data_IF_703653668051
#
_entry.id   IF_703653668051
#
_cell.length_a   1.000
_cell.length_b   1.000
_cell.length_c   1.000
_cell.angle_alpha   90.00
_cell.angle_beta   90.00
_cell.angle_gamma   90.00
#
_symmetry.space_group_name_H-M   'P 1'
#
loop_
_entity.id
_entity.type
_entity.pdbx_description
1 polymer ?
#
# COMPACT_ATOMS: atom_id res chain seq x y z
N UNK A 1 -5.15 12.22 -7.18
CA UNK A 1 -4.77 11.00 -8.35
C UNK A 1 -5.79 11.09 -9.29
N UNK A 2 -5.24 11.10 -10.49
CA UNK A 2 -5.98 11.07 -11.90
C UNK A 2 -6.04 10.08 -12.56
N UNK A 3 -7.10 9.31 -13.17
CA UNK A 3 -6.85 8.07 -13.74
C UNK A 3 -7.92 7.92 -14.96
N UNK A 4 -8.07 7.42 -15.67
CA UNK A 4 -8.81 7.46 -17.14
C UNK A 4 -10.31 6.31 -16.36
N UNK A 5 -11.42 7.22 -16.11
CA UNK A 5 -12.69 6.47 -15.74
C UNK A 5 -12.71 5.16 -16.16
N UNK A 6 -12.85 4.66 -17.20
CA UNK A 6 -12.74 3.53 -17.59
C UNK A 6 -12.32 2.20 -16.62
N UNK A 7 -10.78 2.87 -16.85
CA UNK A 7 -10.15 2.09 -15.82
C UNK A 7 -10.42 1.28 -13.61
N UNK A 8 -10.94 3.05 -13.55
CA UNK A 8 -11.53 2.86 -12.33
C UNK A 8 -12.69 1.99 -12.31
N UNK A 9 -13.55 2.20 -13.29
CA UNK A 9 -15.04 1.20 -13.18
C UNK A 9 -14.87 -0.08 -13.59
N UNK A 10 -13.55 -0.59 -14.35
CA UNK A 10 -13.13 -1.92 -14.25
C UNK A 10 -12.45 -2.44 -13.37
N UNK A 11 -12.12 -1.84 -12.36
CA UNK A 11 -11.70 -1.85 -11.24
C UNK A 11 -12.48 -2.00 -9.91
N UNK A 12 -13.90 -1.79 -10.67
CA UNK A 12 -15.39 -1.65 -9.73
C UNK A 12 -14.80 -0.29 -7.93
N UNK A 13 -13.88 0.08 -8.46
CA UNK A 13 -13.76 1.80 -7.36
C UNK A 13 -12.85 1.29 -6.87
N UNK A 14 -13.21 1.73 -5.38
CA UNK A 14 -12.29 1.52 -4.06
C UNK A 14 -13.25 0.52 -3.31
N UNK A 15 -12.39 -0.87 -2.78
CA UNK A 15 -13.06 -1.43 -1.78
C UNK A 15 -13.53 -0.46 -0.27
N UNK A 16 -15.00 0.14 -0.52
CA UNK A 16 -15.56 0.04 0.59
C UNK A 16 -16.00 -0.74 1.69
N UNK A 17 -15.94 -1.88 1.99
CA UNK A 17 -16.05 -2.77 2.44
C UNK A 17 -15.01 -3.36 3.19
N UNK A 18 -13.92 -3.29 3.19
CA UNK A 18 -12.61 -3.50 3.81
C UNK A 18 -12.09 -2.21 4.18
N UNK A 19 -11.84 -1.28 3.27
CA UNK A 19 -11.04 -0.13 3.30
C UNK A 19 -12.33 1.29 3.44
N UNK A 20 -12.67 1.79 4.09
CA UNK A 20 -13.84 2.90 3.85
C UNK A 20 -13.03 3.74 4.34
N UNK A 21 -11.68 3.95 4.93
CA UNK A 21 -11.19 5.43 4.87
C UNK A 21 -10.04 5.06 4.81
N UNK A 22 -9.02 4.51 5.74
CA UNK A 22 -7.51 4.27 5.11
C UNK A 22 -7.16 3.24 4.45
N UNK A 23 -6.01 3.62 4.00
CA UNK A 23 -5.53 2.80 2.75
C UNK A 23 -5.71 2.53 1.22
N UNK A 24 -7.14 2.79 0.97
CA UNK A 24 -7.89 2.61 0.12
C UNK A 24 -7.00 2.94 -1.14
N UNK A 25 -6.16 4.19 -1.24
CA UNK A 25 -5.09 4.90 -2.02
C UNK A 25 -4.38 3.74 -2.39
N UNK A 26 -3.72 3.12 -1.20
CA UNK A 26 -2.48 1.86 -1.59
C UNK A 26 -3.47 0.67 -2.17
N UNK A 27 -4.50 0.42 -1.73
CA UNK A 27 -5.11 -0.88 -2.15
C UNK A 27 -4.88 -0.74 -3.96
N UNK A 28 -5.98 0.72 -4.20
CA UNK A 28 -6.23 0.40 -5.69
C UNK A 28 -5.01 0.88 -6.40
N UNK A 29 -4.22 1.39 -5.79
CA UNK A 29 -2.42 1.52 -6.20
C UNK A 29 -1.99 0.21 -6.67
N UNK A 30 -2.08 -1.10 -5.98
CA UNK A 30 -1.37 -2.19 -5.70
C UNK A 30 -2.24 -3.18 -6.97
N UNK A 31 -3.67 -2.80 -6.66
CA UNK A 31 -4.65 -3.66 -7.59
C UNK A 31 -4.86 -3.11 -9.50
N UNK A 32 -4.37 -1.80 -9.31
CA UNK A 32 -3.76 -1.15 -10.95
C UNK A 32 -2.44 -1.69 -11.08
N UNK A 33 -1.56 -2.36 -10.36
CA UNK A 33 -0.17 -2.61 -10.92
C UNK A 33 -0.39 -3.95 -10.89
N UNK A 34 -1.10 -5.05 -10.08
CA UNK A 34 -1.07 -6.45 -10.83
C UNK A 34 -2.25 -6.25 -12.70
N UNK A 35 -2.96 -5.31 -12.51
CA UNK A 35 -2.91 -5.29 -14.03
C UNK A 35 -2.27 -4.91 -15.42
N UNK A 36 -0.66 -4.47 -14.66
CA UNK A 36 0.22 -4.40 -15.24
C UNK A 36 0.14 -2.63 -15.57
N UNK A 37 -0.34 -1.94 -14.95
CA UNK A 37 0.02 -0.20 -15.15
C UNK A 37 0.52 0.25 -14.25
N UNK A 38 1.37 1.36 -14.98
CA UNK A 38 1.77 2.38 -14.18
C UNK A 38 1.22 3.31 -13.23
N UNK A 39 2.17 3.60 -11.99
CA UNK A 39 1.50 4.41 -11.17
C UNK A 39 2.66 5.91 -11.49
N UNK A 40 2.34 6.74 -11.86
CA UNK A 40 3.16 7.73 -12.24
C UNK A 40 3.14 8.89 -11.96
N UNK A 41 4.37 9.20 -11.21
CA UNK A 41 4.03 10.97 -10.01
C UNK A 41 5.16 11.49 -11.04
N UNK A 42 4.23 13.31 -11.03
CA UNK A 42 4.95 14.18 -11.78
C UNK A 42 4.82 15.40 -11.30
N UNK A 43 5.89 16.13 -11.65
CA UNK A 43 6.42 17.18 -10.74
C UNK A 43 5.57 18.87 -11.17
N UNK A 44 4.95 18.36 -12.60
CA UNK A 44 4.57 19.42 -12.85
C UNK A 44 2.29 20.29 -12.70
N UNK A 45 2.44 19.14 -11.53
CA UNK A 45 0.85 19.18 -11.41
C UNK A 45 0.92 19.59 -9.90
N UNK A 46 0.83 20.73 -9.45
CA UNK A 46 0.55 20.90 -7.91
C UNK A 46 -1.05 20.69 -7.36
N UNK A 47 -0.76 20.31 -6.29
CA UNK A 47 -2.00 20.09 -5.35
C UNK A 47 -1.78 20.06 -4.07
N UNK A 48 -2.56 20.42 -3.43
CA UNK A 48 -2.25 21.38 -1.86
C UNK A 48 -3.27 20.44 -1.18
N UNK A 49 -3.22 19.64 -0.34
CA UNK A 49 -3.34 18.53 0.33
C UNK A 49 -3.66 19.13 2.09
N UNK A 50 -4.88 19.44 3.07
CA UNK A 50 -4.59 19.37 4.32
C UNK A 50 -4.98 18.31 4.61
N UNK A 51 -3.52 17.79 5.06
CA UNK A 51 -3.47 16.19 5.41
C UNK A 51 -4.48 16.01 6.58
N UNK A 52 -5.35 14.91 6.55
CA UNK A 52 -5.82 14.77 8.08
C UNK A 52 -6.83 16.26 8.56
N UNK A 53 -7.15 16.99 7.58
CA UNK A 53 -8.25 18.38 8.17
C UNK A 53 -9.59 17.94 8.97
N UNK A 54 -10.68 17.05 8.00
CA UNK A 54 -11.30 16.63 8.16
C UNK A 54 -11.76 15.37 8.93
N UNK A 55 -11.00 14.66 9.16
CA UNK A 55 -11.14 13.15 9.75
C UNK A 55 -10.48 13.71 11.61
N UNK A 56 -9.64 14.44 11.49
CA UNK A 56 -9.25 14.40 12.64
C UNK A 56 -8.07 13.46 12.92
N UNK A 57 -7.43 13.33 14.34
CA UNK A 57 -6.77 11.39 14.28
C UNK A 57 -7.79 10.46 15.06
N UNK A 58 -7.50 9.57 15.15
CA UNK A 58 -8.38 8.15 15.64
C UNK A 58 -8.37 8.41 17.09
N UNK A 59 -9.10 9.73 17.63
CA UNK A 59 -9.32 9.94 18.85
C UNK A 59 -10.61 9.33 19.70
N UNK A 60 -11.56 8.14 18.87
CA UNK A 60 -12.01 6.99 19.63
C UNK A 60 -11.83 5.46 19.76
N UNK A 61 -12.33 4.76 19.90
CA UNK A 61 -12.18 3.48 20.26
C UNK A 61 -12.71 3.03 19.05
N UNK A 62 -13.44 3.05 18.64
CA UNK A 62 -14.47 3.26 17.03
C UNK A 62 -13.20 2.89 15.83
N UNK A 63 -12.78 4.63 16.37
CA UNK A 63 -11.86 4.86 15.05
C UNK A 63 -10.77 3.77 15.33
N UNK A 64 -9.89 3.80 16.16
CA UNK A 64 -9.22 2.82 16.12
C UNK A 64 -9.16 1.37 15.45
N UNK A 65 -10.40 1.06 16.64
CA UNK A 65 -11.01 -0.64 16.12
C UNK A 65 -10.86 -0.84 14.47
N UNK A 66 -11.51 0.34 13.88
CA UNK A 66 -11.77 0.59 12.38
C UNK A 66 -9.92 0.38 11.76
N UNK A 67 -9.53 1.43 12.21
CA UNK A 67 -7.92 1.34 11.87
C UNK A 67 -7.44 -0.39 12.10
N UNK A 68 -7.44 -0.67 12.99
CA UNK A 68 -6.93 -2.17 13.28
C UNK A 68 -7.46 -2.86 11.97
N UNK A 69 -8.81 -2.45 12.16
CA UNK A 69 -9.50 -4.06 10.80
C UNK A 69 -8.71 -3.77 9.87
N UNK A 70 -8.76 -2.76 8.90
CA UNK A 70 -8.25 -1.80 7.68
C UNK A 70 -6.80 -2.42 7.60
N UNK A 71 -5.84 -2.69 8.93
CA UNK A 71 -4.28 -2.48 8.52
C UNK A 71 -4.24 -3.97 8.55
N UNK A 72 -5.02 -4.94 9.86
CA UNK A 72 -5.44 -6.17 9.36
C UNK A 72 -5.50 -6.49 7.83
N UNK A 73 -6.65 -6.36 7.20
CA UNK A 73 -6.93 -6.46 5.91
C UNK A 73 -5.70 -6.31 4.72
N UNK A 74 -4.98 -5.03 4.96
CA UNK A 74 -3.88 -4.91 4.30
C UNK A 74 -2.85 -5.94 3.99
N UNK A 75 -2.45 -6.29 5.39
CA UNK A 75 -1.05 -6.83 5.65
C UNK A 75 -1.86 -8.50 5.30
N UNK A 76 -2.99 -8.82 5.30
CA UNK A 76 -3.49 -10.00 4.97
C UNK A 76 -3.78 -10.28 3.22
N UNK A 77 -3.96 -9.01 2.71
CA UNK A 77 -4.34 -9.35 1.38
C UNK A 77 -2.81 -8.77 0.59
N UNK A 78 -2.02 -7.84 1.17
CA UNK A 78 -0.86 -7.14 0.10
C UNK A 78 0.98 -7.54 1.42
N UNK A 79 0.61 -8.06 2.29
CA UNK A 79 1.58 -8.53 3.18
C UNK A 79 3.23 -8.75 2.54
N UNK A 80 2.54 -9.67 1.45
CA UNK A 80 3.89 -9.93 0.00
C UNK A 80 3.95 -8.73 -0.05
N UNK A 81 3.87 -8.38 -0.94
CA UNK A 81 3.83 -6.67 -1.91
C UNK A 81 4.10 -6.25 -1.47
N UNK A 82 3.71 -5.80 -0.01
CA UNK A 82 4.18 -4.64 1.14
C UNK A 82 5.34 -4.57 1.48
N UNK A 83 6.10 -6.05 2.01
CA UNK A 83 7.46 -6.30 2.26
C UNK A 83 8.50 -6.20 1.30
N UNK A 84 7.73 -6.44 0.25
CA UNK A 84 8.79 -7.03 -0.95
C UNK A 84 8.70 -5.99 -1.96
N UNK A 85 8.42 -4.99 -1.09
CA UNK A 85 8.11 -3.54 -2.71
C UNK A 85 9.27 -3.24 -3.41
N UNK A 86 9.08 -3.55 -4.26
CA UNK A 86 10.10 -3.20 -6.04
C UNK A 86 11.21 -1.81 -5.88
N UNK A 87 9.77 -0.60 -5.10
CA UNK A 87 10.23 0.79 -4.93
C UNK A 87 11.22 0.85 -3.55
N UNK A 88 11.29 0.03 -3.00
CA UNK A 88 11.88 0.58 -1.38
C UNK A 88 13.58 -0.53 -1.45
N UNK A 89 14.27 0.38 -1.50
CA UNK A 89 16.06 -0.04 -1.70
C UNK A 89 16.19 -1.84 -0.64
N UNK A 90 16.61 -2.36 -0.71
CA UNK A 90 16.38 -3.96 0.03
C UNK A 90 17.91 -3.42 1.11
N UNK A 91 18.18 -2.29 0.33
CA UNK A 91 19.36 -1.63 2.14
C UNK A 91 19.20 -1.08 2.99
N UNK A 92 17.37 -0.87 3.23
CA UNK A 92 17.29 -0.04 4.13
C UNK A 92 15.96 -1.17 4.84
N UNK A 93 16.25 -0.15 6.32
CA UNK A 93 15.12 -1.15 6.89
C UNK A 93 14.00 -0.58 7.08
N UNK A 94 12.92 -1.60 7.11
CA UNK A 94 11.52 -1.17 7.21
C UNK A 94 10.94 -0.95 9.22
N UNK A 95 11.74 -1.32 9.62
CA UNK A 95 11.35 -0.65 11.31
C UNK A 95 12.11 0.54 11.26
N UNK A 96 10.24 1.20 12.02
CA UNK A 96 10.64 2.94 11.92
C UNK A 96 11.57 3.31 12.70
N UNK A 97 11.91 4.50 12.41
CA UNK A 97 11.45 5.49 11.40
C UNK A 97 11.72 5.07 9.89
N UNK A 98 12.17 4.18 10.04
CA UNK A 98 12.97 4.02 8.12
C UNK A 98 13.99 4.44 7.73
N UNK A 99 15.06 4.28 6.72
CA UNK A 99 15.78 4.46 6.03
C UNK A 99 17.27 4.46 6.42
N UNK A 100 16.98 3.56 7.28
CA UNK A 100 18.70 3.18 7.65
C UNK A 100 18.81 2.31 7.23
N UNK A 101 20.28 2.29 7.22
CA UNK A 101 20.79 0.71 6.72
C UNK A 101 20.24 -0.65 7.17
N UNK A 102 19.80 -1.59 6.49
CA UNK A 102 19.50 -2.88 6.88
C UNK A 102 20.95 -3.76 7.26
N UNK A 103 21.12 -4.33 8.09
CA UNK A 103 22.06 -4.90 8.16
C UNK A 103 21.72 -6.76 8.73
N UNK A 104 21.76 -7.55 8.01
CA UNK A 104 21.92 -7.85 6.35
C UNK A 104 20.81 -7.10 6.06
N UNK A 105 21.26 -6.70 4.43
CA UNK A 105 20.62 -6.16 3.27
C UNK A 105 19.52 -7.44 3.26
N UNK A 106 18.39 -6.65 3.43
CA UNK A 106 16.23 -7.46 2.86
C UNK A 106 16.82 -8.18 1.63
N UNK A 107 16.43 -9.35 1.57
CA UNK A 107 16.20 -9.96 0.49
C UNK A 107 15.22 -9.54 -0.79
N UNK A 108 15.15 -9.23 -1.56
CA UNK A 108 14.20 -8.91 -2.57
C UNK A 108 13.20 -10.11 -2.85
N UNK A 109 12.35 -10.25 -2.27
CA UNK A 109 10.99 -11.72 -1.84
C UNK A 109 11.97 -12.11 -0.83
N UNK A 110 10.66 -12.20 -0.03
CA UNK A 110 10.39 -13.00 1.29
C UNK A 110 10.82 -13.87 1.35
N UNK A 111 11.43 -15.05 2.04
CA UNK A 111 12.63 -16.39 1.96
C UNK A 111 11.37 -17.06 0.78
N UNK A 112 12.12 -17.17 -0.47
CA UNK A 112 11.66 -18.12 -1.32
C UNK A 112 11.67 -19.58 -0.94
N UNK A 113 11.55 -20.49 0.15
CA UNK A 113 12.41 -21.67 0.49
C UNK A 113 11.64 -22.49 0.19
N UNK A 114 10.12 -22.06 0.15
CA UNK A 114 8.89 -22.95 0.12
C UNK A 114 7.88 -22.46 -1.05
N UNK A 115 8.54 -23.13 -2.36
CA UNK A 115 8.22 -23.86 -3.44
C UNK A 115 8.92 -24.00 -4.77
N UNK A 116 9.53 -25.58 -4.50
CA UNK A 116 10.06 -25.96 -5.68
C UNK A 116 8.93 -26.70 -6.22
N UNK A 117 8.68 -26.34 -7.26
CA UNK A 117 7.20 -26.85 -8.24
C UNK A 117 8.38 -27.92 -8.75
N UNK A 118 7.78 -29.77 -8.49
CA UNK A 118 8.70 -29.88 -9.59
C UNK A 118 8.05 -30.13 -11.03
N UNK A 119 9.11 -30.81 -12.11
CA UNK A 119 9.52 -30.46 -13.56
C UNK A 119 8.39 -31.58 -14.15
#
# INVERSE_FOLDING_TARGET
>A
MVMRKQVFEELHGFDEVNLPINFNDIDLCLRLRERGLQIIWTPYANLLHHESASRGHHATREQQARFLREATYMQECWGHELLGDPFYSPNLTLKPPGYEIAFPPRSHGGDASLKRLPA
#
